data_IF_464784963854
#
_entry.id   IF_464784963854
#
_cell.length_a   1.000
_cell.length_b   1.000
_cell.length_c   1.000
_cell.angle_alpha   90.00
_cell.angle_beta   90.00
_cell.angle_gamma   90.00
#
_symmetry.space_group_name_H-M   'P 1'
#
loop_
_entity.id
_entity.type
_entity.pdbx_description
1 polymer ?
#
# COMPACT_ATOMS: atom_id res chain seq x y z
N UNK A 1 12.03 5.82 41.05
CA UNK A 1 11.40 5.01 42.43
C UNK A 1 11.02 3.54 41.75
N UNK A 2 12.39 3.07 41.59
CA UNK A 2 11.87 1.25 41.44
C UNK A 2 10.88 1.23 42.47
N UNK A 3 9.87 0.37 42.23
CA UNK A 3 8.87 -0.35 42.95
C UNK A 3 9.07 -1.24 43.62
N UNK A 4 10.28 -1.52 44.08
CA UNK A 4 10.91 -2.63 44.92
C UNK A 4 10.81 -2.93 46.26
N UNK A 5 10.22 -3.99 46.72
CA UNK A 5 10.41 -4.02 48.15
C UNK A 5 11.65 -5.07 48.49
N UNK A 6 12.28 -4.69 49.39
CA UNK A 6 13.36 -5.30 49.93
C UNK A 6 13.51 -6.81 50.33
N UNK A 7 12.07 -7.23 51.21
CA UNK A 7 11.75 -8.24 51.64
C UNK A 7 10.81 -9.00 50.48
N UNK A 8 10.83 -8.95 49.22
CA UNK A 8 10.54 -9.68 48.42
C UNK A 8 11.40 -9.64 47.47
N UNK A 9 11.85 -10.77 46.48
CA UNK A 9 12.75 -11.58 45.40
C UNK A 9 11.99 -10.77 44.35
N UNK A 10 12.85 -9.63 43.41
CA UNK A 10 12.12 -9.65 42.01
C UNK A 10 12.40 -10.19 41.05
N UNK A 11 11.29 -10.80 40.74
CA UNK A 11 11.63 -11.97 39.65
C UNK A 11 11.40 -11.74 38.54
N UNK A 12 11.11 -12.51 37.16
CA UNK A 12 12.11 -12.22 36.20
C UNK A 12 11.18 -13.80 35.75
N UNK A 13 9.71 -13.68 35.20
CA UNK A 13 9.01 -15.20 35.34
C UNK A 13 9.24 -15.65 33.91
N UNK A 14 9.92 -14.81 33.04
CA UNK A 14 9.95 -15.42 31.85
C UNK A 14 11.09 -15.42 31.35
N UNK A 15 12.56 -14.79 32.30
CA UNK A 15 13.99 -14.87 31.78
C UNK A 15 14.19 -14.29 30.77
N UNK A 16 13.83 -13.54 30.43
CA UNK A 16 14.27 -12.60 28.93
C UNK A 16 15.64 -11.09 29.48
N UNK A 17 16.06 -11.16 30.83
CA UNK A 17 16.33 -10.35 31.67
C UNK A 17 16.34 -9.12 32.14
N UNK A 18 14.75 -8.97 31.48
CA UNK A 18 14.53 -7.69 32.70
C UNK A 18 13.68 -8.16 34.46
N UNK A 19 12.86 -7.46 35.00
CA UNK A 19 12.04 -7.82 35.92
C UNK A 19 10.87 -6.97 36.16
N UNK A 20 9.66 -8.05 36.59
CA UNK A 20 8.49 -7.52 36.07
C UNK A 20 8.17 -6.15 36.52
N UNK A 21 8.81 -5.34 37.32
CA UNK A 21 9.08 -3.67 37.47
C UNK A 21 9.53 -2.62 36.41
N UNK A 22 10.33 -3.18 35.05
CA UNK A 22 10.82 -2.99 33.88
C UNK A 22 10.10 -3.29 33.15
N UNK A 23 9.20 -4.81 33.16
CA UNK A 23 8.76 -5.02 31.92
C UNK A 23 7.55 -4.93 32.01
N UNK A 24 6.85 -4.83 30.41
CA UNK A 24 5.39 -4.60 31.06
C UNK A 24 4.27 -6.05 30.47
N UNK A 25 4.98 -7.15 30.42
CA UNK A 25 4.54 -8.49 30.16
C UNK A 25 5.87 -9.68 30.98
N UNK A 26 5.88 -9.52 31.74
CA UNK A 26 6.99 -10.57 32.75
C UNK A 26 6.66 -11.91 32.53
N UNK A 27 5.45 -12.06 31.26
CA UNK A 27 5.18 -13.47 31.32
C UNK A 27 5.31 -14.12 30.20
N UNK A 28 6.17 -12.94 29.00
CA UNK A 28 6.31 -12.76 27.55
C UNK A 28 7.44 -13.04 27.27
N UNK A 29 8.95 -13.19 27.49
CA UNK A 29 9.87 -12.92 26.97
C UNK A 29 10.33 -12.41 25.44
N UNK A 30 9.19 -12.68 24.90
CA UNK A 30 9.36 -11.68 23.54
C UNK A 30 9.10 -10.38 23.45
N UNK A 31 8.54 -9.98 24.64
CA UNK A 31 7.92 -8.72 25.31
C UNK A 31 8.66 -7.89 26.48
N UNK A 32 9.62 -6.87 26.30
CA UNK A 32 10.46 -6.33 27.31
C UNK A 32 11.51 -5.07 26.49
N UNK A 33 12.06 -4.27 27.75
CA UNK A 33 12.39 -2.61 26.64
C UNK A 33 13.26 -2.90 25.63
N UNK A 34 13.97 -3.85 25.82
CA UNK A 34 15.19 -4.27 24.65
C UNK A 34 14.68 -5.23 22.93
N UNK A 35 13.73 -5.42 23.01
CA UNK A 35 12.47 -6.26 21.90
C UNK A 35 12.57 -4.79 20.92
N UNK A 36 12.74 -5.82 20.01
CA UNK A 36 11.75 -5.01 18.35
C UNK A 36 10.32 -4.92 18.25
N UNK A 37 10.22 -3.56 17.95
CA UNK A 37 8.84 -3.51 17.83
C UNK A 37 8.34 -4.55 16.26
N UNK A 38 7.12 -4.63 16.46
CA UNK A 38 6.65 -5.59 15.00
C UNK A 38 5.19 -5.00 14.96
N UNK A 39 4.84 -4.49 13.70
CA UNK A 39 3.60 -4.20 13.45
C UNK A 39 2.37 -5.04 13.86
N UNK A 40 1.84 -5.17 15.17
CA UNK A 40 0.91 -5.93 15.36
C UNK A 40 -0.27 -4.85 16.18
N UNK A 41 0.32 -3.75 16.39
CA UNK A 41 -1.08 -2.77 17.59
C UNK A 41 -0.04 -3.49 19.25
N UNK A 42 0.59 -3.95 19.17
CA UNK A 42 1.16 -4.15 20.74
C UNK A 42 2.13 -3.30 20.87
N UNK A 43 2.95 -2.80 22.12
CA UNK A 43 4.24 -2.39 22.78
C UNK A 43 5.27 -3.45 23.17
N UNK A 44 5.75 -3.92 22.37
CA UNK A 44 6.80 -4.92 22.47
C UNK A 44 7.99 -4.31 23.24
N UNK A 45 8.68 -3.45 23.33
CA UNK A 45 10.01 -2.43 24.14
C UNK A 45 8.79 -1.90 25.13
N UNK A 46 8.13 -2.06 26.19
CA UNK A 46 7.34 -1.12 27.12
C UNK A 46 7.68 -0.14 27.31
N UNK A 47 8.33 0.70 26.08
CA UNK A 47 7.86 2.22 26.19
C UNK A 47 7.13 3.04 26.27
N UNK A 48 5.93 2.57 26.01
CA UNK A 48 4.33 3.15 26.02
C UNK A 48 4.32 3.50 24.49
N UNK A 49 5.08 3.43 23.34
CA UNK A 49 4.72 4.02 22.14
C UNK A 49 4.38 2.40 21.57
N UNK A 50 3.15 2.44 20.22
CA UNK A 50 3.07 0.97 19.97
C UNK A 50 3.19 1.58 18.23
N UNK A 51 4.38 0.13 17.66
CA UNK A 51 4.39 0.14 16.47
C UNK A 51 5.41 1.05 15.76
N UNK A 52 6.57 1.63 17.01
CA UNK A 52 7.47 3.11 16.67
C UNK A 52 8.40 2.29 15.89
N UNK A 53 9.24 3.05 14.81
CA UNK A 53 10.48 2.26 14.13
C UNK A 53 10.06 1.15 13.39
N UNK A 54 8.60 0.84 13.01
CA UNK A 54 8.70 -0.44 12.50
C UNK A 54 8.50 0.57 11.21
N UNK A 55 9.44 -0.66 9.85
CA UNK A 55 9.11 -0.76 8.86
C UNK A 55 7.79 -0.89 7.85
N UNK A 56 6.77 -0.02 8.08
CA UNK A 56 5.43 -0.39 7.78
C UNK A 56 5.35 -0.62 6.00
N UNK A 57 6.02 0.20 5.03
CA UNK A 57 6.25 -0.59 3.77
C UNK A 57 7.14 -1.80 3.82
N UNK A 58 7.65 -2.56 4.41
CA UNK A 58 8.12 -3.63 3.98
C UNK A 58 6.70 -4.92 4.38
N UNK A 59 5.61 -4.47 4.99
CA UNK A 59 4.41 -5.05 5.01
C UNK A 59 4.05 -5.34 4.13
N UNK A 60 4.04 -4.14 3.32
CA UNK A 60 2.63 -3.81 1.99
C UNK A 60 3.20 -4.67 1.28
N UNK A 61 2.27 -6.37 0.35
CA UNK A 61 2.37 -6.98 -0.54
C UNK A 61 1.79 -6.49 -1.69
N UNK A 62 2.60 -6.05 -3.08
CA UNK A 62 1.67 -5.63 -3.88
C UNK A 62 2.29 -6.35 -5.07
N UNK A 63 0.99 -7.37 -5.71
CA UNK A 63 1.22 -7.99 -6.84
C UNK A 63 -0.04 -7.63 -7.95
N UNK A 64 0.37 -7.40 -9.12
CA UNK A 64 2.22 -8.15 -9.40
C UNK A 64 3.28 -7.08 -8.78
N UNK A 65 4.29 -7.71 -9.07
CA UNK A 65 5.55 -6.76 -8.08
C UNK A 65 5.85 -6.41 -9.48
N UNK A 66 5.39 -6.34 -10.79
CA UNK A 66 6.22 -5.93 -12.05
C UNK A 66 5.62 -4.25 -11.94
N UNK A 67 6.40 -3.59 -12.39
CA UNK A 67 6.25 -2.48 -12.70
C UNK A 67 6.05 -1.64 -13.77
N UNK A 68 6.27 -2.67 -14.39
CA UNK A 68 5.48 -2.48 -16.21
C UNK A 68 4.33 -4.08 -16.41
N UNK A 69 3.45 -3.29 -16.73
CA UNK A 69 2.90 -4.27 -17.59
C UNK A 69 2.42 -3.90 -19.02
N UNK A 70 2.10 -4.98 -19.97
CA UNK A 70 2.25 -4.18 -21.21
C UNK A 70 0.92 -5.22 -21.36
N UNK A 71 -0.26 -4.39 -21.49
CA UNK A 71 -1.56 -5.41 -21.98
C UNK A 71 -2.09 -5.14 -23.09
N UNK A 72 -2.04 -5.58 -23.90
CA UNK A 72 -2.79 -5.69 -25.59
C UNK A 72 -4.09 -5.86 -25.42
N UNK A 73 -5.21 -4.88 -25.09
CA UNK A 73 -6.24 -4.77 -25.52
C UNK A 73 -6.34 -4.78 -26.98
N UNK A 74 -7.13 -5.15 -27.50
CA UNK A 74 -7.69 -4.97 -28.66
C UNK A 74 -8.81 -4.17 -28.75
N UNK A 75 -10.10 -4.56 -29.60
CA UNK A 75 -11.39 -4.21 -29.61
C UNK A 75 -12.36 -4.28 -29.04
N UNK A 76 -11.67 -4.64 -27.16
CA UNK A 76 -12.16 -5.10 -26.44
C UNK A 76 -11.70 -3.91 -25.19
N UNK A 77 -12.66 -3.59 -24.20
CA UNK A 77 -13.05 -2.86 -23.20
C UNK A 77 -11.54 -3.30 -22.32
N UNK A 78 -11.28 -2.39 -21.96
CA UNK A 78 -10.24 -2.47 -21.09
C UNK A 78 -10.72 -2.80 -19.30
N UNK A 79 -10.54 -2.61 -18.46
CA UNK A 79 -10.97 -2.98 -16.63
C UNK A 79 -10.01 -3.37 -16.37
N UNK A 80 -9.72 -2.42 -15.15
CA UNK A 80 -8.52 -2.71 -14.33
C UNK A 80 -9.41 -2.08 -13.00
N UNK A 81 -8.73 -2.43 -11.67
CA UNK A 81 -9.10 -2.46 -10.49
C UNK A 81 -8.23 -2.63 -9.55
N UNK A 82 -8.65 -1.75 -8.51
CA UNK A 82 -7.43 -1.49 -7.44
C UNK A 82 -8.04 -2.59 -6.48
N UNK A 83 -7.51 -3.40 -5.59
CA UNK A 83 -8.33 -4.36 -4.33
C UNK A 83 -7.33 -3.65 -2.96
N UNK A 84 -7.80 -3.66 -1.90
CA UNK A 84 -6.61 -3.72 -0.75
C UNK A 84 -7.40 -4.59 0.10
N UNK A 85 -6.98 -5.96 0.87
CA UNK A 85 -7.47 -6.74 1.88
C UNK A 85 -6.75 -6.46 3.19
N UNK A 86 -7.84 -5.84 3.79
CA UNK A 86 -7.77 -4.91 5.34
C UNK A 86 -8.26 -6.36 6.21
N UNK A 87 -7.92 -6.25 7.54
CA UNK A 87 -8.39 -6.47 8.53
C UNK A 87 -9.63 -5.53 9.01
N UNK A 88 -11.25 -6.10 9.27
CA UNK A 88 -12.10 -5.63 9.75
C UNK A 88 -11.76 -4.46 10.54
N UNK A 89 -11.15 -4.16 11.64
CA UNK A 89 -10.51 -2.77 12.61
C UNK A 89 -9.75 -2.12 12.13
N UNK A 90 -9.00 -1.68 10.94
CA UNK A 90 -8.22 -0.83 10.18
C UNK A 90 -9.23 0.16 9.24
N UNK A 91 -8.13 1.27 9.89
CA UNK A 91 -8.67 2.74 9.10
C UNK A 91 -7.76 3.24 7.81
N UNK A 92 -8.23 2.73 6.93
CA UNK A 92 -7.33 3.39 6.05
C UNK A 92 -8.23 4.41 4.70
N UNK A 93 -7.75 4.96 4.20
CA UNK A 93 -8.05 6.35 3.40
C UNK A 93 -6.88 5.39 1.83
N UNK A 94 -7.56 5.49 0.67
CA UNK A 94 -6.96 4.89 -0.39
C UNK A 94 -7.53 5.97 -1.22
N UNK A 95 -6.48 6.78 -1.90
CA UNK A 95 -6.71 7.53 -3.34
C UNK A 95 -5.92 6.70 -4.39
N UNK A 96 -6.98 6.50 -5.03
CA UNK A 96 -6.10 5.53 -6.67
C UNK A 96 -6.56 6.58 -7.87
N UNK A 97 -5.19 6.76 -8.27
CA UNK A 97 -4.88 7.61 -9.76
C UNK A 97 -4.77 6.80 -10.86
N UNK A 98 -5.35 6.90 -12.02
CA UNK A 98 -5.52 5.89 -13.32
C UNK A 98 -4.97 7.19 -14.22
N UNK A 99 -3.37 6.76 -14.57
CA UNK A 99 -2.74 7.75 -15.58
C UNK A 99 -2.47 6.82 -17.14
N UNK A 100 -2.81 7.29 -18.27
CA UNK A 100 -2.01 6.64 -19.39
C UNK A 100 -0.68 7.68 -19.64
N UNK A 101 0.24 7.08 -20.32
CA UNK A 101 1.59 7.60 -21.03
C UNK A 101 1.51 6.82 -21.81
N UNK A 102 1.68 8.23 -22.99
CA UNK A 102 1.65 7.72 -24.80
C UNK A 102 3.27 8.06 -24.89
N UNK A 103 3.88 8.49 -24.37
CA UNK A 103 5.19 8.71 -24.78
C UNK A 103 6.25 8.83 -23.11
N UNK A 104 7.48 9.18 -23.13
CA UNK A 104 8.20 9.66 -22.30
C UNK A 104 7.85 11.46 -21.04
N UNK A 105 6.81 11.81 -21.67
CA UNK A 105 6.77 13.18 -21.79
C UNK A 105 5.51 13.60 -21.60
N UNK A 106 4.87 12.82 -21.97
CA UNK A 106 3.37 12.50 -21.91
C UNK A 106 2.43 11.93 -20.94
N UNK A 107 1.68 12.36 -19.72
CA UNK A 107 0.58 11.57 -19.44
C UNK A 107 -1.00 12.18 -18.75
N UNK A 108 -1.76 11.59 -19.21
CA UNK A 108 -3.43 11.81 -18.79
C UNK A 108 -3.49 11.34 -17.73
N UNK A 109 -4.58 12.47 -16.70
CA UNK A 109 -5.38 11.51 -15.53
C UNK A 109 -6.76 11.06 -16.36
N UNK A 110 -6.99 9.76 -16.00
CA UNK A 110 -8.19 9.35 -16.87
C UNK A 110 -9.42 8.79 -16.13
N UNK A 111 -9.22 8.23 -14.33
CA UNK A 111 -9.89 7.98 -13.56
C UNK A 111 -9.08 8.30 -11.96
N UNK A 112 -9.92 8.42 -10.87
CA UNK A 112 -9.20 8.67 -9.68
C UNK A 112 -10.61 7.41 -8.65
N UNK A 113 -11.54 7.06 -9.47
CA UNK A 113 -11.61 5.78 -8.77
C UNK A 113 -11.03 4.52 -8.23
N UNK A 114 -11.82 3.48 -7.60
CA UNK A 114 -10.74 2.51 -7.38
C UNK A 114 -10.85 1.35 -8.77
N UNK A 115 -11.55 1.26 -9.42
CA UNK A 115 -11.25 1.22 -10.98
C UNK A 115 -11.57 2.23 -12.18
N UNK A 116 -10.70 1.51 -13.35
CA UNK A 116 -10.89 1.78 -14.30
C UNK A 116 -11.41 0.99 -15.33
N UNK A 117 -12.66 1.47 -16.15
CA UNK A 117 -12.77 1.18 -17.33
C UNK A 117 -12.64 1.81 -18.75
N UNK A 118 -12.11 1.71 -19.70
CA UNK A 118 -11.27 2.02 -21.02
C UNK A 118 -11.89 1.07 -21.98
N UNK A 119 -12.86 1.88 -22.83
CA UNK A 119 -13.54 1.07 -23.98
C UNK A 119 -12.12 1.66 -25.12
N UNK A 120 -12.55 0.69 -26.55
CA UNK A 120 -11.94 1.19 -27.67
C UNK A 120 -11.52 2.64 -27.72
N UNK A 121 -10.66 2.83 -28.28
CA UNK A 121 -10.78 4.64 -28.60
C UNK A 121 -11.35 4.97 -29.81
N UNK A 122 -12.58 5.45 -29.77
CA UNK A 122 -13.42 6.33 -31.12
C UNK A 122 -12.96 7.75 -31.30
N UNK A 123 -11.95 8.09 -31.90
CA UNK A 123 -11.54 8.89 -32.29
C UNK A 123 -12.64 9.97 -33.17
N UNK A 124 -14.01 9.51 -34.22
CA UNK A 124 -14.77 9.96 -34.95
C UNK A 124 -15.92 10.42 -33.97
N UNK A 125 -16.14 11.44 -34.20
CA UNK A 125 -16.97 12.48 -33.41
C UNK A 125 -16.78 13.61 -32.38
N UNK A 126 -17.86 13.99 -31.55
CA UNK A 126 -17.30 15.00 -30.26
C UNK A 126 -16.70 14.29 -29.34
N UNK A 127 -15.37 14.59 -29.23
CA UNK A 127 -14.61 14.23 -28.31
C UNK A 127 -14.61 14.87 -27.14
N UNK A 128 -14.79 14.71 -25.99
CA UNK A 128 -14.75 15.04 -24.36
C UNK A 128 -14.08 14.23 -23.46
N UNK A 129 -13.11 14.88 -22.46
CA UNK A 129 -12.54 14.71 -21.12
C UNK A 129 -11.25 14.02 -22.33
N UNK A 130 -10.07 13.07 -21.28
CA UNK A 130 -9.01 12.93 -21.61
C UNK A 130 -9.48 12.10 -23.18
N UNK A 131 -10.28 11.55 -23.52
CA UNK A 131 -10.20 11.13 -25.33
C UNK A 131 -9.83 12.22 -26.36
N UNK A 132 -10.58 13.55 -25.95
CA UNK A 132 -10.09 15.01 -26.89
C UNK A 132 -7.65 14.96 -26.83
N UNK A 133 -7.49 14.59 -25.40
CA UNK A 133 -6.82 14.88 -25.79
C UNK A 133 -5.72 13.63 -26.37
N UNK A 134 -5.93 12.64 -26.03
CA UNK A 134 -5.57 11.31 -26.77
C UNK A 134 -5.82 11.60 -28.15
N UNK A 135 -6.69 11.64 -28.72
CA UNK A 135 -7.27 11.55 -30.11
C UNK A 135 -6.52 13.11 -31.25
N UNK A 136 -5.97 13.68 -30.29
CA UNK A 136 -5.07 15.23 -30.82
C UNK A 136 -3.80 15.11 -30.88
N UNK A 137 -3.34 14.27 -30.36
CA UNK A 137 -1.77 14.34 -29.57
C UNK A 137 -1.54 12.92 -30.40
N UNK A 138 -1.80 12.30 -30.90
CA UNK A 138 -1.34 11.48 -32.18
C UNK A 138 -2.09 11.21 -33.04
N UNK A 139 -1.00 10.85 -34.02
CA UNK A 139 -1.68 10.55 -35.35
C UNK A 139 -2.65 9.01 -35.34
N UNK A 140 -3.28 9.06 -34.49
CA UNK A 140 -3.66 7.43 -34.49
C UNK A 140 -4.52 7.44 -35.61
N UNK A 141 -4.42 6.04 -36.49
CA UNK A 141 -5.52 5.39 -37.04
C UNK A 141 -7.09 5.62 -35.77
N UNK A 142 -8.35 5.40 -36.83
CA UNK A 142 -9.40 5.40 -36.08
C UNK A 142 -10.19 4.48 -34.99
N UNK A 143 -9.14 3.23 -35.42
CA UNK A 143 -9.29 1.98 -34.28
C UNK A 143 -7.92 1.34 -34.07
N UNK A 144 -7.50 2.28 -32.86
CA UNK A 144 -6.18 1.93 -32.19
C UNK A 144 -6.24 0.29 -31.65
N UNK A 145 -5.36 -0.83 -31.95
CA UNK A 145 -5.63 -1.89 -30.99
C UNK A 145 -4.73 -1.22 -30.10
N UNK A 146 -5.34 -1.52 -28.81
CA UNK A 146 -5.06 -0.84 -27.37
C UNK A 146 -4.06 -1.26 -26.33
N UNK A 147 -2.06 -1.14 -26.78
CA UNK A 147 -1.57 -1.65 -26.43
C UNK A 147 -1.10 -1.05 -25.01
N UNK A 148 -1.62 -1.21 -24.35
CA UNK A 148 -1.32 -0.17 -22.97
C UNK A 148 0.17 -0.44 -22.22
N UNK A 149 0.59 0.26 -21.52
CA UNK A 149 2.56 0.00 -20.95
C UNK A 149 1.38 0.90 -19.82
N UNK A 150 1.40 0.12 -18.49
CA UNK A 150 1.36 0.68 -17.56
C UNK A 150 2.42 0.71 -16.26
N UNK A 151 2.97 1.68 -16.29
CA UNK A 151 4.06 2.05 -14.96
C UNK A 151 3.47 2.67 -13.72
N UNK A 152 3.53 1.50 -12.84
CA UNK A 152 3.54 1.80 -11.28
C UNK A 152 4.18 3.18 -10.83
N UNK A 153 4.38 4.00 -10.01
CA UNK A 153 5.12 5.38 -9.85
C UNK A 153 4.95 5.19 -8.38
#
# INVERSE_FOLDING_TARGET
>A
MTLTNPLIPDLDEDGDGFRWFEDCDDNDSTVHPDAAEIWDGYDQNCNNLIDELVNRAGQISVIPTEIEISLNATSESLYLQSFVNISEDANLEIETTWKLALNDNWTVVVSTDSWLSLGPFECEGPLLGYLAEICYTMEVPPCMKSLFHFRWL
#
